data_IF_606773186742
#
_entry.id   IF_606773186742
#
_cell.length_a   1.000
_cell.length_b   1.000
_cell.length_c   1.000
_cell.angle_alpha   90.00
_cell.angle_beta   90.00
_cell.angle_gamma   90.00
#
_symmetry.space_group_name_H-M   'P 1'
#
loop_
_entity.id
_entity.type
_entity.pdbx_description
1 polymer ?
#
# COMPACT_ATOMS: atom_id res chain seq x y z
N UNK A 1 -7.93 -23.99 8.15
CA UNK A 1 -8.45 -23.00 8.21
C UNK A 1 -7.96 -21.46 8.24
N UNK A 2 -7.15 -20.36 7.63
CA UNK A 2 -6.69 -19.36 7.92
C UNK A 2 -7.63 -18.27 7.99
N UNK A 3 -7.43 -17.23 8.69
CA UNK A 3 -8.24 -15.48 8.55
C UNK A 3 -7.71 -14.31 8.43
N UNK A 4 -7.73 -13.72 7.33
CA UNK A 4 -6.43 -12.54 7.36
C UNK A 4 -7.58 -11.64 7.62
N UNK A 5 -7.19 -10.76 8.67
CA UNK A 5 -7.66 -9.53 8.56
C UNK A 5 -7.80 -8.42 7.76
N UNK A 6 -8.40 -7.70 7.19
CA UNK A 6 -8.22 -6.63 6.23
C UNK A 6 -8.49 -5.43 6.91
N UNK A 7 -7.97 -4.67 6.94
CA UNK A 7 -7.82 -3.19 7.51
C UNK A 7 -7.30 -2.31 7.11
N UNK A 8 -7.27 -1.13 7.12
CA UNK A 8 -6.60 0.27 6.77
C UNK A 8 -7.42 1.04 4.77
N UNK A 9 -6.83 2.14 4.65
CA UNK A 9 -6.93 2.03 3.30
C UNK A 9 -6.76 1.60 2.04
N UNK A 10 -7.07 1.55 1.29
CA UNK A 10 -6.81 0.33 -0.17
C UNK A 10 -5.84 -0.12 -0.52
N UNK A 11 -4.72 0.25 -0.37
CA UNK A 11 -3.37 -0.02 -1.05
C UNK A 11 -2.70 -1.10 0.56
N UNK A 12 -3.34 -0.93 1.62
CA UNK A 12 -3.28 -1.57 2.45
C UNK A 12 -4.01 -2.93 3.04
N UNK A 13 -5.41 -2.99 2.24
CA UNK A 13 -6.28 -3.86 1.42
C UNK A 13 -5.79 -4.91 0.50
N UNK A 14 -5.03 -3.90 -0.26
CA UNK A 14 -4.98 -4.98 -1.61
C UNK A 14 -3.37 -5.57 -0.88
N UNK A 15 -2.34 -5.38 -0.20
CA UNK A 15 -1.51 -5.67 0.22
C UNK A 15 -1.89 -7.16 0.96
N UNK A 16 -2.73 -6.91 1.81
CA UNK A 16 -3.63 -8.15 2.64
C UNK A 16 -3.94 -8.69 1.98
N UNK A 17 -4.55 -8.70 0.65
CA UNK A 17 -5.53 -9.37 -0.08
C UNK A 17 -4.25 -10.29 -1.28
N UNK A 18 -3.15 -9.79 -0.77
CA UNK A 18 -1.90 -10.46 -1.83
C UNK A 18 -1.56 -11.54 -0.79
N UNK A 19 -1.46 -11.50 0.12
CA UNK A 19 -1.19 -12.52 0.97
C UNK A 19 -2.44 -13.69 0.97
N UNK A 20 -3.81 -13.40 0.75
CA UNK A 20 -4.62 -14.02 0.88
C UNK A 20 -4.37 -14.66 -0.24
N UNK A 21 -4.09 -14.03 -1.42
CA UNK A 21 -4.40 -15.02 -2.65
C UNK A 21 -3.00 -15.97 -2.73
N UNK A 22 -1.77 -14.84 -1.93
CA UNK A 22 -0.47 -15.91 -2.08
C UNK A 22 -0.78 -17.33 -1.24
N UNK A 23 -1.69 -17.67 0.11
CA UNK A 23 -1.64 -18.38 0.78
C UNK A 23 -3.02 -19.76 -0.10
N UNK A 24 -3.76 -19.04 -0.25
CA UNK A 24 -4.52 -20.12 -1.49
C UNK A 24 -3.57 -20.36 -2.48
N UNK A 25 -2.50 -20.05 -2.87
CA UNK A 25 -2.21 -20.61 -3.99
C UNK A 25 -1.28 -21.80 -3.34
N UNK A 26 -0.94 -21.64 -2.43
CA UNK A 26 -0.37 -22.57 -1.92
C UNK A 26 -1.36 -24.22 -1.06
N UNK A 27 -2.60 -23.69 -1.19
CA UNK A 27 -3.60 -24.91 -0.86
C UNK A 27 -4.46 -24.85 0.41
N UNK A 28 -3.88 -23.95 0.71
CA UNK A 28 -4.36 -23.57 2.44
C UNK A 28 -6.35 -22.82 2.19
N UNK A 29 -7.29 -23.26 2.74
CA UNK A 29 -8.35 -22.40 2.89
C UNK A 29 -7.94 -21.55 4.10
N UNK A 30 -8.36 -20.03 3.29
CA UNK A 30 -8.19 -18.78 3.70
C UNK A 30 -9.78 -18.18 3.51
N UNK A 31 -9.95 -17.18 4.40
CA UNK A 31 -10.66 -16.26 4.90
C UNK A 31 -10.50 -15.06 4.79
N UNK A 32 -10.78 -14.01 4.33
CA UNK A 32 -10.61 -12.62 5.02
C UNK A 32 -11.97 -12.36 5.88
N UNK A 33 -11.73 -11.32 6.83
CA UNK A 33 -12.30 -10.71 8.17
C UNK A 33 -12.28 -9.54 7.52
N UNK A 34 -13.70 -8.41 7.00
CA UNK A 34 -13.60 -7.04 6.95
C UNK A 34 -14.66 -6.41 8.32
N UNK A 35 -14.91 -7.70 9.12
CA UNK A 35 -15.11 -6.77 10.62
C UNK A 35 -15.00 -5.14 10.96
N UNK A 36 -13.20 -4.80 10.75
CA UNK A 36 -12.75 -3.77 11.08
C UNK A 36 -13.26 -2.93 10.33
N UNK A 37 -14.30 -2.64 9.70
CA UNK A 37 -15.07 -1.47 8.27
C UNK A 37 -16.71 -1.55 8.92
N UNK A 38 -16.71 -2.57 10.27
CA UNK A 38 -18.04 -1.73 10.87
C UNK A 38 -17.93 -0.66 11.10
N UNK A 39 -19.70 -0.13 11.10
CA UNK A 39 -19.39 1.22 11.70
C UNK A 39 -19.53 1.59 13.19
N UNK A 40 -19.25 0.81 13.66
CA UNK A 40 -18.95 0.59 15.33
C UNK A 40 -17.08 0.90 15.11
N UNK A 41 -16.77 -0.14 14.83
CA UNK A 41 -14.96 0.47 14.52
C UNK A 41 -14.86 1.87 14.13
N UNK A 42 -15.42 2.00 13.19
CA UNK A 42 -14.80 3.40 12.46
C UNK A 42 -15.54 4.80 12.74
N UNK A 43 -16.54 4.51 13.34
CA UNK A 43 -16.81 5.79 14.24
C UNK A 43 -15.90 6.16 15.60
N UNK A 44 -14.67 5.41 15.90
CA UNK A 44 -13.78 5.52 16.82
C UNK A 44 -12.54 5.75 16.18
N UNK A 45 -12.28 6.50 15.30
CA UNK A 45 -11.15 6.28 13.80
C UNK A 45 -10.75 7.59 14.36
N UNK A 46 -9.41 8.07 13.90
CA UNK A 46 -9.50 9.14 13.30
C UNK A 46 -9.62 9.84 12.33
N UNK A 47 -9.37 8.62 10.99
CA UNK A 47 -9.28 8.70 9.47
C UNK A 47 -9.91 7.25 9.73
N UNK A 48 -11.86 7.53 9.37
CA UNK A 48 -12.31 6.02 9.24
C UNK A 48 -12.53 5.79 7.83
N UNK A 49 -12.36 4.56 7.08
CA UNK A 49 -12.03 4.03 5.96
C UNK A 49 -13.01 2.97 5.52
N UNK A 50 -13.44 2.85 4.36
CA UNK A 50 -14.22 1.71 3.88
C UNK A 50 -13.65 0.60 2.96
N UNK A 51 -14.21 -0.23 3.07
CA UNK A 51 -13.57 -1.54 2.38
C UNK A 51 -13.97 -1.41 0.58
N UNK A 52 -12.69 -1.42 0.42
CA UNK A 52 -12.75 -0.88 -0.71
C UNK A 52 -12.14 -1.90 -1.90
N UNK A 53 -11.66 -3.19 -1.75
CA UNK A 53 -11.83 -4.31 -2.46
C UNK A 53 -12.44 -4.38 -3.70
N UNK A 54 -14.09 -4.30 -3.28
CA UNK A 54 -15.23 -4.86 -3.77
C UNK A 54 -14.87 -3.36 -5.08
N UNK A 55 -14.05 -2.29 -5.15
CA UNK A 55 -14.01 -1.27 -6.41
C UNK A 55 -13.34 -2.26 -7.50
N UNK A 56 -12.64 -3.02 -7.57
CA UNK A 56 -11.83 -3.65 -8.37
C UNK A 56 -12.80 -4.80 -9.19
N UNK A 57 -13.03 -4.51 -10.48
CA UNK A 57 -13.86 -5.63 -11.35
C UNK A 57 -13.84 -6.66 -11.05
N UNK A 58 -14.81 -7.74 -10.14
CA UNK A 58 -15.27 -9.24 -10.28
C UNK A 58 -13.62 -9.68 -9.75
N UNK A 59 -13.53 -9.04 -8.57
CA UNK A 59 -12.10 -9.61 -7.46
C UNK A 59 -12.94 -11.01 -6.48
N UNK A 60 -12.16 -11.78 -6.90
CA UNK A 60 -12.37 -13.35 -5.83
C UNK A 60 -11.88 -13.08 -4.84
N UNK A 61 -12.71 -13.10 -3.70
CA UNK A 61 -12.57 -13.42 -2.12
C UNK A 61 -14.17 -13.81 -1.30
N UNK A 62 -13.44 -14.73 -0.46
CA UNK A 62 -14.00 -14.89 0.87
C UNK A 62 -14.23 -14.40 1.89
N UNK A 63 -15.27 -14.51 2.28
CA UNK A 63 -15.40 -13.53 3.43
C UNK A 63 -15.84 -14.62 5.13
N UNK A 64 -14.82 -14.43 5.61
CA UNK A 64 -15.47 -15.32 7.00
C UNK A 64 -16.95 -14.86 7.91
N UNK A 65 -17.14 -15.75 8.44
CA UNK A 65 -18.55 -15.73 9.05
C UNK A 65 -18.02 -15.26 10.70
N UNK A 66 -19.28 -14.83 11.26
CA UNK A 66 -18.51 -14.18 12.70
C UNK A 66 -18.72 -15.34 13.66
N UNK A 67 -18.86 -16.61 13.56
CA UNK A 67 -18.51 -17.99 14.49
C UNK A 67 -17.26 -18.41 14.40
N UNK A 68 -16.85 -18.35 12.81
CA UNK A 68 -15.66 -18.79 12.16
C UNK A 68 -14.34 -17.85 12.86
N UNK A 69 -14.37 -16.63 13.19
CA UNK A 69 -13.73 -15.42 12.99
C UNK A 69 -13.89 -15.69 15.04
N UNK A 70 -14.68 -15.02 15.45
CA UNK A 70 -14.79 -15.36 16.89
C UNK A 70 -14.41 -17.13 17.64
N UNK A 71 -13.97 -18.37 16.93
CA UNK A 71 -13.87 -19.31 17.17
C UNK A 71 -11.99 -18.93 17.28
N UNK A 72 -11.10 -18.23 16.32
CA UNK A 72 -10.15 -17.60 16.94
C UNK A 72 -9.79 -16.39 17.68
N UNK A 73 -10.49 -15.81 18.37
CA UNK A 73 -10.90 -14.37 18.99
C UNK A 73 -10.89 -15.25 20.32
N UNK A 74 -11.87 -15.73 20.70
CA UNK A 74 -12.53 -16.03 21.75
C UNK A 74 -11.65 -16.75 22.57
N UNK A 75 -10.85 -16.21 24.00
CA UNK A 75 -9.88 -16.58 24.63
C UNK A 75 -10.03 -17.55 25.78
N UNK A 76 -9.95 -18.82 24.99
CA UNK A 76 -10.35 -20.05 26.31
C UNK A 76 -9.76 -19.30 27.86
N UNK A 77 -10.64 -19.90 29.09
CA UNK A 77 -9.98 -19.71 30.26
C UNK A 77 -8.25 -19.62 30.78
N UNK A 78 -7.94 -20.41 29.81
CA UNK A 78 -6.72 -20.92 30.62
C UNK A 78 -5.64 -20.24 29.59
N UNK A 79 -5.68 -19.38 28.57
CA UNK A 79 -5.35 -18.93 27.95
C UNK A 79 -4.69 -17.14 27.87
N UNK A 80 -6.15 -16.87 28.57
CA UNK A 80 -6.29 -15.48 29.38
C UNK A 80 -5.48 -15.68 30.96
N UNK A 81 -4.97 -16.64 31.58
CA UNK A 81 -4.00 -16.94 32.57
C UNK A 81 -2.69 -16.67 32.59
N UNK A 82 -2.52 -17.42 31.42
CA UNK A 82 -1.23 -17.37 30.30
C UNK A 82 -0.91 -15.89 29.75
N UNK A 83 -1.46 -15.20 29.12
CA UNK A 83 -1.52 -14.09 28.90
C UNK A 83 -1.11 -12.64 29.85
N UNK A 84 -1.81 -13.18 30.79
CA UNK A 84 -1.43 -12.05 32.65
C UNK A 84 -0.18 -12.38 32.91
N UNK A 85 0.21 -13.71 32.66
CA UNK A 85 1.92 -13.88 33.10
C UNK A 85 2.61 -13.62 32.29
N UNK A 86 2.37 -13.71 30.77
CA UNK A 86 3.51 -12.56 29.55
C UNK A 86 3.88 -11.69 29.97
N UNK A 87 2.71 -11.04 30.15
CA UNK A 87 2.45 -9.35 30.38
C UNK A 87 2.77 -9.14 31.08
N UNK A 88 3.11 -9.35 32.39
CA UNK A 88 4.20 -9.09 33.59
C UNK A 88 5.69 -9.42 33.35
N UNK A 89 5.95 -10.29 32.23
CA UNK A 89 7.46 -10.80 31.90
C UNK A 89 8.26 -9.39 30.86
N UNK A 90 6.90 -8.73 30.42
CA UNK A 90 7.09 -7.11 29.63
C UNK A 90 7.15 -8.03 27.54
N UNK A 91 7.31 -9.95 27.36
CA UNK A 91 6.85 -10.21 26.44
C UNK A 91 5.48 -9.66 25.76
N UNK A 92 5.69 -9.42 24.54
CA UNK A 92 4.45 -8.21 23.80
C UNK A 92 3.62 -9.21 22.60
N UNK A 93 3.96 -10.67 22.59
CA UNK A 93 3.26 -11.46 21.82
C UNK A 93 2.17 -11.94 22.01
N UNK A 94 0.38 -11.94 21.44
CA UNK A 94 -0.72 -12.16 21.64
C UNK A 94 -0.39 -13.18 22.46
N UNK A 95 -1.15 -12.65 24.07
CA UNK A 95 -1.68 -13.76 24.66
C UNK A 95 -2.50 -15.34 23.87
N UNK A 96 -2.80 -15.13 22.83
CA UNK A 96 -3.86 -15.77 22.22
C UNK A 96 -2.81 -16.91 21.61
N UNK A 97 -2.97 -17.85 21.36
CA UNK A 97 -1.88 -18.88 20.54
C UNK A 97 -2.64 -18.74 19.05
N UNK A 98 -3.83 -18.86 18.91
CA UNK A 98 -4.81 -18.98 17.68
C UNK A 98 -4.22 -17.31 16.88
N UNK A 99 -3.76 -16.12 17.66
CA UNK A 99 -3.51 -15.20 16.91
C UNK A 99 -2.49 -14.49 16.15
N UNK A 100 -1.92 -14.54 15.42
CA UNK A 100 -0.74 -14.00 14.71
C UNK A 100 -0.71 -12.21 14.42
N UNK A 101 -0.49 -11.67 14.75
CA UNK A 101 0.31 -10.34 14.72
C UNK A 101 1.39 -9.96 13.83
N UNK A 102 1.90 -9.36 13.06
CA UNK A 102 2.45 -8.67 12.28
C UNK A 102 3.61 -8.06 13.11
N UNK A 103 4.63 -8.33 13.82
CA UNK A 103 5.86 -7.76 14.74
C UNK A 103 7.09 -7.38 13.70
N UNK A 104 7.38 -7.57 12.50
CA UNK A 104 8.74 -7.29 11.44
C UNK A 104 7.78 -7.34 10.39
N UNK A 105 8.76 -6.72 9.44
CA UNK A 105 8.68 -6.62 7.60
C UNK A 105 8.41 -7.94 7.17
N UNK A 106 8.99 -9.04 7.47
CA UNK A 106 8.47 -10.23 6.90
C UNK A 106 9.11 -11.61 7.98
N UNK A 107 7.86 -12.48 8.15
CA UNK A 107 7.66 -13.77 8.64
C UNK A 107 7.52 -14.41 8.26
N UNK A 108 8.12 -15.50 7.54
CA UNK A 108 8.37 -16.47 6.39
C UNK A 108 7.09 -17.66 7.06
N UNK A 109 7.46 -17.70 8.46
CA UNK A 109 6.36 -18.74 9.15
C UNK A 109 4.92 -18.38 8.75
N UNK A 110 4.28 -17.50 8.15
CA UNK A 110 3.79 -17.75 7.83
C UNK A 110 2.70 -18.25 7.02
N UNK A 111 3.83 -18.61 6.05
CA UNK A 111 3.58 -19.67 4.96
C UNK A 111 3.50 -21.32 5.67
N UNK A 112 3.44 -21.49 6.61
CA UNK A 112 3.81 -22.37 7.81
C UNK A 112 2.16 -23.11 8.25
N UNK A 113 1.65 -21.94 8.32
CA UNK A 113 0.21 -21.64 9.17
C UNK A 113 -0.79 -22.89 8.60
N UNK A 114 -1.27 -23.52 9.28
CA UNK A 114 -2.36 -24.28 8.88
C UNK A 114 -4.05 -23.99 9.81
N UNK A 115 -4.16 -23.26 10.73
CA UNK A 115 -5.08 -22.61 11.48
C UNK A 115 -4.79 -21.69 12.36
N UNK A 116 -4.99 -20.33 11.90
CA UNK A 116 -4.87 -18.71 12.21
C UNK A 116 -5.19 -17.78 11.96
N UNK A 117 -5.79 -17.12 13.00
CA UNK A 117 -6.08 -15.32 12.46
C UNK A 117 -5.10 -14.64 12.25
N UNK A 118 -4.49 -13.94 11.24
CA UNK A 118 -3.69 -13.34 11.04
C UNK A 118 -4.16 -11.55 11.05
N UNK A 119 -3.41 -10.95 11.86
CA UNK A 119 -3.71 -9.18 12.06
C UNK A 119 -1.68 -8.89 11.30
N UNK A 120 -2.26 -7.76 10.32
CA UNK A 120 -1.11 -7.25 9.93
C UNK A 120 -1.04 -6.22 8.70
N UNK A 121 -0.40 -5.77 7.97
CA UNK A 121 -0.14 -4.68 6.93
C UNK A 121 0.55 -5.71 5.49
N UNK A 122 1.55 -6.30 5.85
CA UNK A 122 2.35 -7.67 4.77
C UNK A 122 2.84 -7.14 3.79
N UNK A 123 3.73 -5.72 4.23
CA UNK A 123 4.58 -4.77 3.82
C UNK A 123 5.45 -5.03 2.19
N UNK A 124 5.87 -6.11 3.09
CA UNK A 124 7.39 -6.64 1.90
C UNK A 124 6.60 -7.68 0.87
N UNK A 125 7.20 -7.20 0.04
CA UNK A 125 6.77 -7.64 -1.04
C UNK A 125 7.35 -9.45 -1.41
N UNK A 126 8.36 -9.64 -0.35
CA UNK A 126 8.70 -11.58 -1.00
C UNK A 126 7.06 -12.25 -0.07
N UNK A 127 6.23 -12.13 0.58
CA UNK A 127 5.26 -12.33 0.69
C UNK A 127 4.42 -12.95 -0.42
N UNK A 128 4.70 -12.12 -1.61
CA UNK A 128 3.70 -12.70 -3.12
C UNK A 128 4.65 -12.26 -4.26
N UNK A 129 5.62 -11.61 -4.08
CA UNK A 129 6.44 -11.63 -5.35
C UNK A 129 6.46 -12.56 -6.23
N UNK A 130 6.57 -13.85 -6.14
CA UNK A 130 6.30 -14.86 -7.06
C UNK A 130 4.33 -15.21 -7.79
N UNK A 131 3.45 -14.50 -7.60
CA UNK A 131 2.50 -14.82 -8.07
C UNK A 131 2.12 -13.04 -8.63
N UNK A 132 2.73 -12.18 -8.56
CA UNK A 132 2.61 -10.74 -9.34
C UNK A 132 1.79 -10.57 -10.17
N UNK A 133 2.24 -11.35 -11.14
CA UNK A 133 1.69 -11.75 -12.79
C UNK A 133 -0.09 -11.96 -12.32
N UNK A 134 -0.41 -12.65 -11.72
CA UNK A 134 -1.66 -13.33 -10.97
C UNK A 134 -2.08 -12.15 -10.64
N UNK A 135 -1.47 -11.52 -9.72
CA UNK A 135 -2.26 -10.13 -8.68
C UNK A 135 -2.37 -9.07 -10.08
N UNK A 136 -1.73 -8.64 -10.99
CA UNK A 136 -2.19 -8.05 -11.88
C UNK A 136 -3.28 -8.36 -12.87
N UNK A 137 -3.28 -9.16 -13.23
CA UNK A 137 -4.98 -10.14 -13.74
C UNK A 137 -6.13 -9.75 -13.02
N UNK A 138 -5.47 -9.82 -11.42
CA UNK A 138 -7.04 -9.83 -10.98
C UNK A 138 -7.30 -8.46 -10.44
N UNK A 139 -5.98 -7.59 -10.11
CA UNK A 139 -6.45 -5.85 -10.11
C UNK A 139 -6.97 -5.31 -11.40
N UNK A 140 -8.18 -5.51 -11.62
CA UNK A 140 -8.92 -5.28 -13.13
C UNK A 140 -9.49 -4.01 -12.70
N UNK A 141 -9.63 -2.56 -12.96
CA UNK A 141 -9.85 -1.18 -12.74
C UNK A 141 -11.05 -1.07 -13.59
N UNK A 142 -12.36 -0.31 -13.05
CA UNK A 142 -12.99 -0.56 -13.19
C UNK A 142 -13.22 1.14 -14.01
N UNK A 143 -14.58 1.15 -15.18
CA UNK A 143 -14.04 2.37 -16.11
C UNK A 143 -14.75 3.74 -14.60
N UNK A 144 -14.12 4.56 -15.30
CA UNK A 144 -14.59 6.33 -14.04
C UNK A 144 -15.72 6.27 -14.45
N UNK A 145 -16.65 6.43 -13.57
CA UNK A 145 -17.92 6.21 -13.39
C UNK A 145 -18.68 8.11 -14.49
N UNK A 146 -17.89 8.78 -14.32
CA UNK A 146 -18.37 10.20 -15.26
C UNK A 146 -17.64 9.44 -16.53
N UNK A 147 -17.93 9.63 -17.70
CA UNK A 147 -17.48 9.27 -18.95
C UNK A 147 -16.75 10.32 -19.62
N UNK A 148 -16.72 11.74 -19.42
CA UNK A 148 -15.84 12.41 -19.57
C UNK A 148 -14.56 12.31 -19.05
N UNK A 149 -14.39 12.20 -17.67
CA UNK A 149 -13.07 11.71 -16.66
C UNK A 149 -12.46 10.51 -17.44
N UNK A 150 -13.63 9.37 -17.96
CA UNK A 150 -13.40 7.82 -17.78
C UNK A 150 -12.30 8.07 -19.37
N UNK A 151 -12.85 9.26 -20.48
CA UNK A 151 -11.94 9.74 -21.64
C UNK A 151 -11.14 9.89 -20.95
N UNK A 152 -10.93 10.98 -20.84
CA UNK A 152 -9.45 12.23 -20.04
C UNK A 152 -8.60 11.18 -19.45
N UNK A 153 -8.93 9.80 -18.35
CA UNK A 153 -7.81 9.32 -18.15
C UNK A 153 -7.47 8.51 -19.15
N UNK A 154 -8.15 7.78 -20.28
CA UNK A 154 -7.70 7.07 -21.35
C UNK A 154 -6.36 7.92 -22.41
N UNK A 155 -6.92 8.78 -22.22
CA UNK A 155 -5.79 9.78 -23.52
C UNK A 155 -4.59 9.96 -22.45
N UNK A 156 -4.53 10.20 -20.68
CA UNK A 156 -3.09 10.81 -20.58
C UNK A 156 -2.57 9.40 -20.20
N UNK A 157 -3.61 8.29 -20.03
CA UNK A 157 -2.76 6.94 -19.87
C UNK A 157 -2.04 7.12 -21.28
N UNK A 158 -2.62 6.46 -22.16
CA UNK A 158 -1.47 6.69 -23.67
C UNK A 158 -0.67 7.51 -23.68
N UNK A 159 -0.77 9.12 -23.44
CA UNK A 159 0.37 9.40 -23.32
C UNK A 159 1.49 9.36 -22.43
N UNK A 160 1.27 8.92 -21.16
CA UNK A 160 1.91 7.75 -20.19
C UNK A 160 3.26 7.13 -20.96
N UNK A 161 2.08 5.75 -21.28
CA UNK A 161 3.06 5.46 -22.57
C UNK A 161 3.59 5.15 -23.00
N UNK A 162 3.24 6.44 -23.65
CA UNK A 162 3.79 6.91 -25.27
C UNK A 162 5.08 7.63 -25.13
N UNK A 163 5.10 8.49 -24.27
CA UNK A 163 6.29 9.11 -23.76
C UNK A 163 7.02 9.11 -22.73
N UNK A 164 8.22 9.59 -22.50
CA UNK A 164 8.91 9.93 -20.87
C UNK A 164 7.57 10.34 -20.12
N UNK A 165 7.33 9.11 -19.27
CA UNK A 165 6.24 9.80 -17.99
C UNK A 165 7.22 9.39 -16.68
N UNK A 166 6.61 10.35 -15.63
CA UNK A 166 7.31 9.94 -14.16
C UNK A 166 5.61 9.65 -13.51
N UNK A 167 5.15 9.03 -12.55
CA UNK A 167 3.96 9.41 -11.46
C UNK A 167 5.02 9.59 -10.39
N UNK A 168 4.31 11.06 -9.89
CA UNK A 168 4.92 11.11 -8.54
C UNK A 168 3.60 11.42 -7.47
N UNK A 169 3.98 10.61 -6.47
CA UNK A 169 2.58 10.93 -5.02
C UNK A 169 3.54 11.48 -4.17
N UNK A 170 2.66 12.51 -3.92
CA UNK A 170 3.04 13.48 -3.06
C UNK A 170 1.48 13.28 -1.69
N UNK A 171 2.53 12.33 -0.77
CA UNK A 171 1.43 12.41 0.61
C UNK A 171 1.54 13.36 1.39
N UNK A 172 1.10 13.89 1.99
CA UNK A 172 1.11 15.38 2.67
C UNK A 172 -0.29 15.12 3.35
N UNK A 173 -1.29 15.31 3.39
CA UNK A 173 -2.60 15.49 4.34
C UNK A 173 -2.29 14.96 5.88
N UNK A 174 -3.04 13.81 6.24
CA UNK A 174 -3.41 12.92 7.29
C UNK A 174 -1.63 12.50 7.87
N UNK A 175 -0.75 12.51 7.17
CA UNK A 175 0.89 12.63 7.25
C UNK A 175 1.49 13.67 8.07
N UNK A 176 0.47 15.19 7.77
CA UNK A 176 1.27 16.33 8.33
C UNK A 176 -0.05 16.71 9.54
N UNK A 177 -0.90 15.88 10.17
CA UNK A 177 -1.10 16.24 11.66
C UNK A 177 -0.36 16.08 12.34
N UNK A 178 -0.61 16.83 13.58
CA UNK A 178 0.06 16.34 14.59
C UNK A 178 0.19 15.13 15.54
N UNK A 179 -1.05 14.22 15.00
CA UNK A 179 -1.16 12.76 15.34
C UNK A 179 0.18 11.83 14.85
N UNK A 180 0.62 12.32 13.48
CA UNK A 180 1.12 11.37 12.51
C UNK A 180 2.31 11.78 12.52
N UNK A 181 3.01 13.24 12.59
CA UNK A 181 3.65 13.68 11.62
C UNK A 181 5.00 13.32 12.53
N UNK A 182 4.95 12.80 13.73
CA UNK A 182 6.17 12.18 14.31
C UNK A 182 5.99 10.61 14.11
N UNK A 183 5.59 10.23 13.11
CA UNK A 183 5.67 8.68 12.37
C UNK A 183 5.84 8.69 11.48
N UNK A 184 5.05 9.64 10.42
CA UNK A 184 5.07 9.54 8.80
C UNK A 184 5.47 10.41 8.31
N UNK A 185 5.53 11.75 8.73
CA UNK A 185 6.21 13.05 8.18
C UNK A 185 7.36 13.03 7.88
N UNK A 186 8.10 13.96 7.12
CA UNK A 186 9.30 14.10 6.84
C UNK A 186 10.48 13.02 6.67
N UNK A 187 9.28 11.96 5.98
CA UNK A 187 10.13 11.00 5.37
C UNK A 187 11.04 10.68 3.57
N UNK A 188 9.21 11.28 3.09
CA UNK A 188 9.24 12.05 1.77
C UNK A 188 8.85 13.40 1.41
N UNK A 189 10.56 14.15 1.98
CA UNK A 189 10.46 15.67 2.10
C UNK A 189 10.37 15.87 0.76
N UNK A 190 10.97 17.10 0.70
CA UNK A 190 10.99 18.06 -0.71
C UNK A 190 11.94 18.01 -1.26
N UNK A 191 13.23 17.75 -0.37
CA UNK A 191 14.46 17.53 -0.78
C UNK A 191 14.35 16.01 -1.88
N UNK A 192 13.44 15.05 -0.92
CA UNK A 192 13.56 13.51 -1.51
C UNK A 192 12.73 13.85 -2.59
N UNK A 193 11.49 14.42 -2.87
CA UNK A 193 11.01 14.53 -4.09
C UNK A 193 11.81 15.44 -5.46
N UNK A 194 12.06 16.77 -5.13
CA UNK A 194 13.26 17.35 -6.08
C UNK A 194 14.35 16.03 -6.54
N UNK A 195 15.48 15.15 -5.68
CA UNK A 195 16.15 14.54 -5.95
C UNK A 195 15.69 13.29 -6.97
N UNK A 196 15.10 12.88 -6.45
CA UNK A 196 13.86 11.86 -7.53
C UNK A 196 13.76 12.45 -8.83
N UNK A 197 13.21 13.47 -8.94
CA UNK A 197 12.82 14.21 -10.37
C UNK A 197 14.28 14.31 -11.18
N UNK A 198 15.21 14.73 -10.40
CA UNK A 198 15.98 15.23 -11.25
C UNK A 198 16.98 13.35 -11.20
N UNK A 199 16.67 12.78 -10.73
CA UNK A 199 17.24 11.17 -11.25
C UNK A 199 16.58 11.06 -12.85
N UNK A 200 15.35 11.07 -12.85
CA UNK A 200 14.96 11.03 -14.01
C UNK A 200 15.22 12.06 -15.02
N UNK A 201 15.10 13.33 -14.91
CA UNK A 201 15.99 14.38 -15.81
C UNK A 201 16.90 14.41 -16.46
N UNK A 202 18.10 13.72 -15.48
CA UNK A 202 19.63 13.29 -15.90
C UNK A 202 19.16 12.25 -16.76
N UNK A 203 18.33 10.80 -17.11
CA UNK A 203 18.40 9.91 -18.19
C UNK A 203 17.33 10.64 -18.98
N UNK A 204 16.25 11.21 -19.19
CA UNK A 204 15.72 12.10 -20.37
C UNK A 204 15.36 13.35 -20.31
N UNK A 205 15.46 14.24 -20.24
CA UNK A 205 15.79 15.43 -20.28
C UNK A 205 13.62 15.82 -20.76
N UNK A 206 13.11 15.38 -21.20
CA UNK A 206 11.86 14.94 -21.66
C UNK A 206 10.82 14.31 -20.95
N UNK A 207 11.56 14.26 -19.98
CA UNK A 207 10.43 13.16 -19.03
C UNK A 207 9.39 14.44 -18.31
N UNK A 208 7.98 14.01 -18.35
CA UNK A 208 6.79 14.66 -18.33
C UNK A 208 6.11 14.25 -16.97
N UNK A 209 6.38 14.80 -15.73
CA UNK A 209 5.60 14.24 -14.59
C UNK A 209 3.99 14.30 -14.11
N UNK A 210 3.33 13.02 -13.63
CA UNK A 210 2.35 13.27 -12.91
C UNK A 210 2.44 13.20 -11.80
N UNK A 211 1.70 14.44 -10.95
CA UNK A 211 1.79 14.47 -9.88
C UNK A 211 0.02 14.09 -8.86
N UNK A 212 0.36 12.98 -8.03
CA UNK A 212 -1.22 12.42 -7.45
C UNK A 212 -0.55 12.86 -6.02
N UNK A 213 -2.17 13.73 -5.29
CA UNK A 213 -1.77 14.13 -4.28
C UNK A 213 -3.40 14.66 -3.75
N UNK A 214 -3.58 14.30 -2.53
CA UNK A 214 -4.52 15.12 -1.56
C UNK A 214 -4.51 16.51 -1.50
N UNK A 215 -3.62 17.00 -1.57
CA UNK A 215 -3.09 18.44 -1.02
C UNK A 215 -2.88 18.91 -2.66
N UNK A 216 -4.25 19.01 -3.26
CA UNK A 216 -4.48 20.00 -4.51
C UNK A 216 -3.67 21.86 -4.27
N UNK A 217 -3.54 22.02 -3.32
CA UNK A 217 -3.53 23.65 -3.18
C UNK A 217 -1.86 23.25 -3.20
N UNK A 218 -1.25 22.97 -2.51
CA UNK A 218 0.12 22.86 -2.24
C UNK A 218 0.39 21.92 -3.71
N UNK A 219 0.09 21.54 -4.49
CA UNK A 219 0.44 20.99 -6.00
C UNK A 219 0.43 21.69 -6.85
N UNK A 220 -0.57 22.75 -6.83
CA UNK A 220 -0.86 23.68 -7.76
C UNK A 220 0.33 24.98 -7.28
N UNK A 221 0.84 25.26 -6.15
CA UNK A 221 1.64 26.29 -6.04
C UNK A 221 2.80 25.64 -6.25
N UNK A 222 3.41 24.35 -6.11
CA UNK A 222 4.65 24.16 -6.62
C UNK A 222 5.14 23.68 -7.80
N UNK A 223 3.81 23.11 -8.67
CA UNK A 223 4.18 22.12 -10.02
C UNK A 223 3.10 23.00 -10.57
N UNK A 224 2.17 24.12 -10.81
CA UNK A 224 1.35 24.28 -11.46
C UNK A 224 1.27 25.22 -13.03
N UNK A 225 2.44 25.88 -12.86
CA UNK A 225 2.83 26.93 -13.82
C UNK A 225 3.81 26.25 -14.42
N UNK A 226 4.48 25.05 -14.19
CA UNK A 226 5.37 24.10 -15.33
C UNK A 226 5.14 23.28 -16.16
N UNK A 227 5.16 23.65 -17.13
CA UNK A 227 4.85 22.93 -18.66
C UNK A 227 5.27 21.43 -18.48
N UNK A 228 5.69 20.90 -17.92
CA UNK A 228 6.57 19.35 -17.50
C UNK A 228 5.54 18.74 -16.62
N UNK A 229 4.60 18.76 -15.85
CA UNK A 229 3.64 18.39 -14.48
C UNK A 229 2.54 18.70 -15.06
N UNK A 230 2.07 17.35 -14.94
CA UNK A 230 0.46 17.45 -14.84
C UNK A 230 -0.35 17.08 -13.51
N UNK A 231 -0.94 17.97 -13.06
CA UNK A 231 -1.78 17.77 -11.44
C UNK A 231 -3.15 16.95 -11.90
N UNK A 232 -2.97 15.49 -11.48
CA UNK A 232 -3.84 14.75 -11.47
C UNK A 232 -4.90 15.07 -10.34
N UNK A 233 -6.29 15.89 -10.66
CA UNK A 233 -6.72 16.03 -9.49
C UNK A 233 -8.18 15.74 -9.48
N UNK A 234 -8.50 15.05 -10.64
CA UNK A 234 -10.02 15.05 -11.12
C UNK A 234 -10.34 13.20 -10.75
N UNK A 235 -9.99 12.80 -10.13
CA UNK A 235 -10.25 10.93 -9.61
C UNK A 235 -10.35 11.49 -7.61
N UNK A 236 -11.58 11.99 -7.92
CA UNK A 236 -12.15 11.91 -6.57
C UNK A 236 -12.93 10.56 -5.92
N UNK A 237 -13.19 10.14 -4.30
CA UNK A 237 -14.03 9.52 -3.71
C UNK A 237 -13.85 7.95 -3.88
N UNK A 238 -14.31 7.96 -4.61
CA UNK A 238 -14.09 6.29 -5.14
C UNK A 238 -13.86 6.07 -6.23
N UNK A 239 -13.85 6.93 -7.27
CA UNK A 239 -13.01 6.87 -8.35
C UNK A 239 -11.67 7.16 -8.29
N UNK A 240 -10.99 7.58 -6.61
CA UNK A 240 -9.54 7.73 -6.32
C UNK A 240 -8.86 6.72 -6.65
N UNK A 241 -9.24 5.42 -7.37
CA UNK A 241 -8.82 3.94 -7.81
C UNK A 241 -8.41 4.21 -9.23
N UNK A 242 -8.50 5.15 -10.12
CA UNK A 242 -8.17 5.49 -11.07
C UNK A 242 -7.04 6.39 -10.94
N UNK A 243 -5.90 6.60 -10.06
CA UNK A 243 -5.06 7.27 -9.77
C UNK A 243 -4.20 6.12 -9.79
N UNK A 244 -4.18 5.34 -9.11
CA UNK A 244 -4.04 3.29 -9.07
C UNK A 244 -3.21 3.52 -10.39
N UNK A 245 -4.48 2.96 -11.67
CA UNK A 245 -4.33 2.95 -12.58
C UNK A 245 -3.36 3.45 -13.63
N UNK A 246 -3.28 4.87 -13.37
CA UNK A 246 -2.58 5.96 -14.13
C UNK A 246 -1.45 6.06 -13.74
N UNK A 247 -1.14 5.97 -12.53
CA UNK A 247 0.56 5.33 -12.01
C UNK A 247 1.09 3.92 -12.70
N UNK A 248 0.32 3.62 -12.77
CA UNK A 248 0.79 1.96 -13.33
C UNK A 248 0.90 2.04 -14.96
N UNK A 249 0.53 2.99 -15.47
CA UNK A 249 0.74 3.61 -17.21
C UNK A 249 2.12 4.16 -17.12
N UNK A 250 2.42 4.56 -16.15
CA UNK A 250 3.92 5.81 -16.39
C UNK A 250 4.97 4.73 -16.43
N UNK A 251 6.59 5.00 -17.39
CA UNK A 251 7.78 4.56 -17.29
C UNK A 251 8.56 4.24 -16.57
N UNK A 252 7.93 5.45 -15.18
CA UNK A 252 8.55 5.59 -14.29
C UNK A 252 7.55 5.98 -12.66
N UNK A 253 8.11 5.39 -11.57
CA UNK A 253 7.22 5.72 -10.59
C UNK A 253 7.88 6.37 -9.30
N UNK A 254 7.67 8.10 -8.62
CA UNK A 254 8.13 8.17 -7.36
C UNK A 254 7.50 8.05 -6.19
N UNK A 255 7.73 7.19 -5.62
CA UNK A 255 6.74 6.69 -4.22
C UNK A 255 7.04 7.32 -2.85
N UNK A 256 5.62 8.07 -2.57
CA UNK A 256 5.79 8.15 -1.26
C UNK A 256 5.98 7.10 -0.61
N UNK A 257 6.29 7.07 1.32
CA UNK A 257 6.05 6.32 2.44
C UNK A 257 4.58 5.70 2.37
N UNK A 258 3.94 5.68 1.74
CA UNK A 258 2.39 5.05 1.00
C UNK A 258 2.20 3.53 0.43
N UNK A 259 1.41 2.74 0.60
CA UNK A 259 1.20 1.23 0.50
C UNK A 259 0.42 2.05 -1.01
N UNK A 260 -0.71 3.06 -1.29
CA UNK A 260 -1.01 3.54 -2.41
C UNK A 260 -0.09 3.53 -3.39
N UNK A 261 1.19 4.18 -3.67
CA UNK A 261 1.75 4.60 -4.56
C UNK A 261 2.56 3.56 -4.79
N UNK A 262 3.03 2.05 -3.87
CA UNK A 262 3.47 0.84 -4.61
C UNK A 262 2.70 0.22 -4.78
N UNK A 263 1.88 0.25 -4.88
CA UNK A 263 0.83 -0.68 -5.49
C UNK A 263 0.72 0.18 -7.01
N UNK A 264 0.41 1.12 -7.13
CA UNK A 264 0.06 2.00 -8.87
C UNK A 264 1.83 1.52 -9.04
N UNK A 265 3.12 1.36 -8.54
CA UNK A 265 4.21 1.02 -9.32
C UNK A 265 4.13 -0.79 -9.30
N UNK A 266 3.31 -1.55 -8.52
CA UNK A 266 3.51 -3.02 -8.67
C UNK A 266 2.65 -3.38 -9.70
N UNK A 267 1.56 -2.25 -9.99
CA UNK A 267 0.66 -2.81 -11.08
C UNK A 267 1.50 -2.85 -12.32
N UNK A 268 2.07 -1.64 -12.49
CA UNK A 268 3.13 -1.03 -13.85
C UNK A 268 3.78 -3.08 -14.00
N UNK A 269 2.85 -3.11 -16.00
CA UNK A 269 3.63 -4.25 -15.84
C UNK A 269 4.37 -4.19 -17.09
N UNK A 270 5.41 -2.86 -17.19
CA UNK A 270 7.02 -2.68 -18.00
C UNK A 270 7.99 -3.55 -17.36
N UNK A 271 8.96 -3.96 -17.90
CA UNK A 271 9.64 -4.68 -17.78
C UNK A 271 10.69 -3.96 -17.39
N UNK A 272 11.20 -2.61 -18.14
CA UNK A 272 11.70 -1.47 -17.97
C UNK A 272 11.78 -0.54 -16.79
N UNK A 273 10.26 -0.45 -16.24
CA UNK A 273 9.88 0.54 -15.20
C UNK A 273 11.12 0.63 -14.34
N UNK A 274 11.22 1.90 -14.03
CA UNK A 274 12.47 2.48 -12.94
C UNK A 274 11.16 2.96 -11.24
N UNK A 275 11.19 2.51 -10.31
CA UNK A 275 10.53 2.74 -8.68
C UNK A 275 11.68 3.23 -7.97
N UNK A 276 11.57 4.70 -7.85
CA UNK A 276 11.72 5.55 -6.74
C UNK A 276 10.94 5.46 -5.67
N UNK A 277 11.43 4.95 -4.64
CA UNK A 277 10.83 4.90 -3.08
C UNK A 277 11.15 5.39 -1.72
N UNK A 278 11.14 5.96 -0.45
CA UNK A 278 11.70 5.98 0.35
C UNK A 278 12.02 5.10 1.56
N UNK A 279 13.49 5.14 1.25
CA UNK A 279 13.57 3.65 2.27
C UNK A 279 13.10 3.75 3.52
N UNK A 280 12.30 4.45 4.10
CA UNK A 280 11.49 4.08 5.24
C UNK A 280 10.37 4.36 5.35
N UNK A 281 9.55 3.64 5.81
CA UNK A 281 7.91 3.70 6.04
C UNK A 281 7.54 4.80 7.02
N UNK A 282 8.37 4.30 8.18
CA UNK A 282 7.87 5.25 9.88
C UNK A 282 8.89 5.39 10.31
N UNK A 283 9.13 6.53 11.20
CA UNK A 283 9.90 7.08 11.86
C UNK A 283 10.51 6.37 13.43
N UNK A 284 9.65 5.38 13.45
CA UNK A 284 9.83 4.80 14.54
C UNK A 284 10.29 3.16 14.29
N UNK A 285 10.30 2.93 13.45
CA UNK A 285 11.00 1.65 12.63
C UNK A 285 12.02 1.50 11.87
N UNK A 286 12.93 1.51 12.13
CA UNK A 286 14.58 1.21 11.84
C UNK A 286 14.66 0.51 11.07
N UNK A 287 15.09 0.45 9.92
CA UNK A 287 15.26 -0.64 9.26
C UNK A 287 16.59 -0.77 8.49
N UNK A 288 17.68 -1.07 8.11
CA UNK A 288 18.97 -1.42 7.56
C UNK A 288 18.67 -0.96 6.05
N UNK A 289 19.54 0.13 5.55
CA UNK A 289 19.26 0.21 3.97
C UNK A 289 19.17 -1.42 3.09
N UNK A 290 20.01 -2.22 3.86
CA UNK A 290 20.57 -3.23 2.93
C UNK A 290 19.20 -4.54 3.01
N UNK A 291 18.92 -4.72 4.44
CA UNK A 291 17.51 -5.49 4.49
C UNK A 291 16.54 -5.06 4.07
N UNK A 292 16.47 -3.47 3.63
CA UNK A 292 15.21 -3.01 2.81
C UNK A 292 15.34 -3.13 1.27
N UNK A 293 16.06 -3.49 0.83
CA UNK A 293 17.07 -3.78 -0.76
C UNK A 293 16.65 -5.33 -1.06
N UNK A 294 16.60 -5.67 -0.02
CA UNK A 294 16.33 -7.70 0.05
C UNK A 294 14.98 -7.52 -0.25
N UNK A 295 14.30 -6.88 0.56
CA UNK A 295 12.73 -6.76 0.64
C UNK A 295 12.20 -5.98 -0.61
N UNK A 296 13.05 -5.05 -1.26
CA UNK A 296 12.20 -4.43 -2.27
C UNK A 296 13.32 -4.66 -3.66
N UNK A 297 13.89 -5.82 -4.04
CA UNK A 297 14.57 -5.83 -5.13
C UNK A 297 14.13 -4.92 -6.54
N UNK A 298 15.08 -4.56 -7.16
CA UNK A 298 14.98 -3.23 -8.64
C UNK A 298 14.43 -2.06 -7.68
N UNK A 299 14.00 -2.16 -7.00
CA UNK A 299 13.89 -0.38 -6.53
C UNK A 299 14.60 0.62 -5.70
N UNK A 300 14.85 1.40 -6.03
CA UNK A 300 15.60 2.68 -6.10
C UNK A 300 15.37 3.28 -4.32
N UNK A 301 16.44 2.63 -3.27
CA UNK A 301 15.77 3.24 -1.86
C UNK A 301 16.42 5.00 -2.05
N UNK A 302 16.22 5.93 -1.62
CA UNK A 302 16.64 6.90 -1.00
C UNK A 302 15.92 7.81 0.30
N UNK A 303 16.69 8.54 0.77
CA UNK A 303 16.73 8.68 2.27
C UNK A 303 16.10 10.25 2.23
N UNK A 304 15.62 11.02 2.94
CA UNK A 304 14.75 11.94 2.76
C UNK A 304 15.67 13.29 2.82
N UNK A 305 16.91 13.31 2.59
CA UNK A 305 17.42 14.43 1.83
C UNK A 305 17.92 13.96 0.13
N UNK A 306 16.94 13.06 -0.33
CA UNK A 306 17.34 12.48 -2.00
C UNK A 306 18.56 11.68 -1.92
N UNK A 307 19.50 11.47 -1.35
CA UNK A 307 20.83 10.21 -1.44
C UNK A 307 20.43 8.78 -1.62
N UNK A 308 20.88 8.14 -2.87
CA UNK A 308 20.72 6.80 -2.98
C UNK A 308 21.45 6.35 -1.61
N UNK A 309 20.54 5.25 -1.53
CA UNK A 309 20.89 4.04 0.28
C UNK A 309 20.97 2.68 -0.24
#
# INVERSE_FOLDING_TARGET
MIIIQIAGGLGNQMQQYALYRKLLSLGKEVKLDISWFSEEVQKKMLAPREFELPLFKDLPFEVCTDEERDRFLKQNLFSAIKGKITKKLGLTASSNPNVFVETKMYHPEIFEFEDKYITGYFLCQKYYEDIMDELRELFVFPPHRDSDLAMRNRIISEKMERFPSVSVHLRRGDYLDPANVNILGNIASDDYYKNAMDYFLKKDPETHFYIFTSDHDYAREHYGDISRYTIVEWNNGKDSIQDLMLMSHCKGNICANSTFSFWGARLNKRPDHEVIRTYKMRNNQPIDPETMHDYWKNWILMDNKGNIV
#
